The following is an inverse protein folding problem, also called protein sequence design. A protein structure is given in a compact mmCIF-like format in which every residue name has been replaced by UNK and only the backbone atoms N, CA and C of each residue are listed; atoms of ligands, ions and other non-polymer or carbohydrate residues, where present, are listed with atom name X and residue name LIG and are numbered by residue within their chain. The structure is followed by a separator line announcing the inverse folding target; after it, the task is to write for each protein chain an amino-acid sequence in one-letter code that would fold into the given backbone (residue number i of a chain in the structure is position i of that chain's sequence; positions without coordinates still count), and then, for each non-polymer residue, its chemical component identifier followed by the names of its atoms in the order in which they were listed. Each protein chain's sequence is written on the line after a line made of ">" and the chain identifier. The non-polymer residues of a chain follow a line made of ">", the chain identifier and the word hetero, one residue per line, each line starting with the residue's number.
data_IF_142230831764
#
_entry.id   IF_142230831764
#
_cell.length_a   1.000
_cell.length_b   1.000
_cell.length_c   1.000
_cell.angle_alpha   90.00
_cell.angle_beta   90.00
_cell.angle_gamma   90.00
#
_symmetry.space_group_name_H-M   'P 1'
#
loop_
_entity.id
_entity.type
_entity.pdbx_description
1 polymer ?
#
# COMPACT_ATOMS: atom_id res chain seq x y z
N UNK A 1 59.49 -4.24 -40.02
CA UNK A 1 59.06 -5.15 -38.97
C UNK A 1 57.14 -5.05 -40.07
N UNK A 2 56.72 -5.83 -40.86
CA UNK A 2 55.70 -5.38 -41.84
C UNK A 2 54.81 -5.88 -40.93
N UNK A 3 53.51 -5.39 -41.44
CA UNK A 3 51.97 -5.54 -40.87
C UNK A 3 51.57 -6.65 -41.77
N UNK A 4 51.36 -8.11 -41.33
CA UNK A 4 51.12 -9.21 -42.14
C UNK A 4 49.46 -8.63 -42.17
N UNK A 5 49.81 -8.87 -43.85
CA UNK A 5 48.13 -8.46 -44.69
C UNK A 5 47.39 -9.54 -44.14
N UNK A 6 46.41 -9.12 -43.44
CA UNK A 6 44.75 -9.88 -43.39
C UNK A 6 44.29 -10.84 -44.43
N UNK A 7 44.84 -12.40 -44.21
CA UNK A 7 44.54 -13.29 -45.55
C UNK A 7 42.57 -12.69 -45.90
N UNK A 8 42.95 -13.22 -47.09
CA UNK A 8 41.35 -13.54 -48.00
C UNK A 8 40.06 -14.15 -47.24
N UNK A 9 40.63 -15.03 -46.51
CA UNK A 9 39.50 -15.48 -45.61
C UNK A 9 38.86 -15.09 -44.57
N UNK A 10 40.01 -13.90 -43.77
CA UNK A 10 39.56 -13.36 -42.67
C UNK A 10 38.65 -11.95 -43.11
N UNK A 11 39.41 -11.48 -44.03
CA UNK A 11 38.56 -10.40 -44.74
C UNK A 11 37.04 -10.90 -45.53
N UNK A 12 37.08 -11.90 -45.53
CA UNK A 12 35.83 -12.45 -46.15
C UNK A 12 34.58 -13.13 -44.48
N UNK A 13 35.16 -13.75 -43.70
CA UNK A 13 35.13 -14.03 -42.58
C UNK A 13 34.52 -12.81 -41.55
N UNK A 14 35.42 -11.90 -41.64
CA UNK A 14 34.61 -10.77 -41.26
C UNK A 14 34.09 -9.95 -41.52
N UNK A 15 33.82 -9.66 -42.93
CA UNK A 15 32.59 -8.82 -44.06
C UNK A 15 30.93 -9.79 -43.18
N UNK A 16 31.12 -11.27 -43.27
CA UNK A 16 30.06 -11.94 -43.27
C UNK A 16 29.64 -12.20 -41.77
N UNK A 17 30.55 -12.64 -40.93
CA UNK A 17 30.14 -12.68 -39.01
C UNK A 17 30.07 -11.39 -38.68
N UNK A 18 30.60 -10.26 -38.51
CA UNK A 18 29.79 -8.71 -38.27
C UNK A 18 28.95 -8.69 -38.88
N UNK A 19 27.67 -8.17 -39.86
CA UNK A 19 26.88 -8.44 -39.97
C UNK A 19 26.21 -9.28 -39.66
N UNK A 20 26.18 -10.18 -39.25
CA UNK A 20 25.55 -11.36 -38.38
C UNK A 20 25.33 -11.09 -37.06
N UNK A 21 26.30 -10.70 -36.32
CA UNK A 21 26.81 -10.65 -34.83
C UNK A 21 25.94 -8.96 -34.79
N UNK A 22 26.25 -8.25 -35.62
CA UNK A 22 24.91 -6.61 -35.52
C UNK A 22 23.52 -7.24 -35.42
N UNK A 23 23.04 -7.93 -36.47
CA UNK A 23 21.97 -8.48 -36.64
C UNK A 23 20.93 -9.15 -35.47
N UNK A 24 21.97 -9.86 -34.73
CA UNK A 24 21.63 -10.79 -33.40
C UNK A 24 21.66 -10.10 -32.44
N UNK A 25 22.58 -9.03 -32.36
CA UNK A 25 22.55 -7.77 -31.45
C UNK A 25 21.58 -7.23 -31.30
N UNK A 26 21.16 -6.57 -32.72
CA UNK A 26 20.01 -5.90 -32.77
C UNK A 26 19.07 -7.02 -32.74
N UNK A 27 18.61 -7.51 -32.96
CA UNK A 27 17.34 -8.65 -32.26
C UNK A 27 17.22 -8.82 -30.52
N UNK A 28 18.45 -9.16 -29.66
CA UNK A 28 18.50 -9.00 -28.81
C UNK A 28 18.08 -7.87 -28.19
N UNK A 29 18.38 -6.81 -28.59
CA UNK A 29 18.22 -5.54 -27.88
C UNK A 29 16.60 -4.89 -28.51
N UNK A 30 16.32 -5.43 -29.50
CA UNK A 30 14.44 -5.50 -29.92
C UNK A 30 13.72 -5.98 -28.60
N UNK A 31 14.65 -6.79 -28.37
CA UNK A 31 13.61 -8.34 -27.51
C UNK A 31 13.28 -7.91 -25.85
N UNK A 32 14.85 -6.92 -25.74
CA UNK A 32 14.81 -6.78 -25.02
C UNK A 32 14.01 -5.99 -24.42
N UNK A 33 14.29 -4.59 -25.20
CA UNK A 33 13.13 -3.04 -25.24
C UNK A 33 11.62 -3.66 -25.11
N UNK A 34 11.08 -4.48 -26.15
CA UNK A 34 9.79 -4.99 -25.99
C UNK A 34 9.62 -5.58 -24.73
N UNK A 35 10.32 -6.67 -24.09
CA UNK A 35 10.46 -7.04 -22.84
C UNK A 35 10.17 -6.21 -21.44
N UNK A 36 11.33 -4.89 -21.63
CA UNK A 36 10.92 -4.39 -20.94
C UNK A 36 9.24 -3.12 -20.99
N UNK A 37 9.15 -2.69 -22.12
CA UNK A 37 8.06 -2.62 -22.28
C UNK A 37 6.63 -3.13 -21.70
N UNK A 38 6.54 -4.23 -22.28
CA UNK A 38 5.78 -5.21 -21.50
C UNK A 38 5.74 -5.63 -20.58
N UNK A 39 7.19 -5.54 -19.67
CA UNK A 39 7.23 -5.36 -18.38
C UNK A 39 6.29 -4.22 -17.79
N UNK A 40 6.92 -2.76 -18.15
CA UNK A 40 6.08 -1.84 -17.74
C UNK A 40 4.80 -1.23 -18.31
N UNK A 41 4.56 -2.27 -19.70
CA UNK A 41 3.03 -2.15 -19.66
C UNK A 41 1.87 -3.15 -18.43
N UNK A 42 2.63 -4.40 -18.29
CA UNK A 42 2.12 -5.10 -17.03
C UNK A 42 2.33 -4.23 -15.66
N UNK A 43 3.45 -3.30 -15.56
CA UNK A 43 3.23 -2.48 -14.42
C UNK A 43 2.36 -1.23 -14.60
N UNK A 44 1.50 -0.95 -15.90
CA UNK A 44 0.84 0.11 -15.95
C UNK A 44 -0.57 0.07 -16.17
N UNK A 45 -0.61 -1.25 -16.72
CA UNK A 45 -1.85 -2.18 -17.11
C UNK A 45 -2.39 -2.68 -16.07
N UNK A 46 -2.53 -2.61 -14.71
CA UNK A 46 -3.74 -2.32 -13.88
C UNK A 46 -4.85 -1.73 -14.08
N UNK A 47 -5.46 -1.77 -14.95
CA UNK A 47 -6.82 -1.14 -15.22
C UNK A 47 -7.58 -0.76 -14.41
N UNK A 48 -7.56 -0.40 -13.13
CA UNK A 48 -8.31 0.44 -12.10
C UNK A 48 -9.60 -1.21 -12.17
N UNK A 49 -9.30 -2.42 -11.95
CA UNK A 49 -10.55 -2.96 -11.41
C UNK A 49 -10.24 -3.83 -9.87
N UNK A 50 -9.41 -2.78 -9.16
CA UNK A 50 -9.38 -3.03 -7.98
C UNK A 50 -9.81 -1.85 -6.55
N UNK A 51 -10.45 -2.48 -5.91
CA UNK A 51 -11.10 -1.55 -4.91
C UNK A 51 -9.75 -1.24 -3.95
N UNK A 52 -9.84 -0.02 -4.45
CA UNK A 52 -8.67 0.98 -3.80
C UNK A 52 -9.46 1.86 -2.17
N UNK A 53 -8.37 2.15 -1.40
CA UNK A 53 -9.17 2.68 0.23
C UNK A 53 -8.36 3.58 0.74
N UNK A 54 -8.58 4.70 1.25
CA UNK A 54 -7.81 5.68 2.12
C UNK A 54 -8.79 5.40 3.16
N UNK A 55 -7.63 6.09 4.18
CA UNK A 55 -8.09 6.54 5.86
C UNK A 55 -7.75 7.46 6.28
N UNK A 56 -8.63 8.26 6.71
CA UNK A 56 -8.22 9.99 7.83
C UNK A 56 -8.51 9.88 8.88
N UNK A 57 -7.61 9.88 9.84
CA UNK A 57 -7.59 10.42 11.07
C UNK A 57 -8.74 11.99 11.69
N UNK A 58 -9.76 11.95 11.81
CA UNK A 58 -10.28 12.86 12.16
C UNK A 58 -10.24 13.76 13.82
N UNK A 59 -10.18 12.66 14.74
CA UNK A 59 -10.18 12.49 16.18
C UNK A 59 -9.35 11.47 16.66
N UNK A 60 -9.02 12.16 17.81
CA UNK A 60 -8.43 10.93 19.02
C UNK A 60 -8.51 11.45 20.39
N UNK A 61 -8.97 10.40 21.80
CA UNK A 61 -9.22 10.85 23.13
C UNK A 61 -8.61 9.56 23.50
N UNK A 62 -8.35 9.77 24.63
CA UNK A 62 -8.41 8.36 25.88
C UNK A 62 -6.33 8.36 25.68
N UNK A 63 -5.13 9.04 24.78
CA UNK A 63 -4.43 8.45 24.39
C UNK A 63 -3.49 9.06 25.31
N UNK A 64 -4.27 8.77 27.09
CA UNK A 64 -2.89 8.47 28.09
C UNK A 64 -2.59 7.58 28.72
N UNK A 65 -1.53 7.41 29.38
CA UNK A 65 -1.09 6.17 30.61
C UNK A 65 -2.48 5.84 31.26
N UNK A 66 -2.46 4.41 31.17
CA UNK A 66 -3.55 3.76 32.05
C UNK A 66 -3.24 4.18 33.22
N UNK A 67 -2.00 4.47 33.86
CA UNK A 67 -1.60 4.53 35.13
C UNK A 67 -2.22 5.95 35.56
N UNK A 68 -2.46 7.26 34.71
CA UNK A 68 -3.10 8.33 34.91
C UNK A 68 -4.03 8.61 35.60
N UNK A 69 -4.20 9.19 36.81
CA UNK A 69 -5.73 9.39 37.55
C UNK A 69 -6.74 9.77 36.26
N UNK A 70 -7.52 9.24 36.17
CA UNK A 70 -9.06 9.82 35.11
C UNK A 70 -8.73 9.39 34.05
N UNK A 71 -7.58 8.31 33.27
CA UNK A 71 -7.24 7.78 32.38
C UNK A 71 -8.74 7.23 31.59
N UNK A 72 -8.83 8.26 30.10
CA UNK A 72 -10.15 7.71 29.18
C UNK A 72 -9.66 6.78 28.44
N UNK A 73 -11.18 5.51 27.63
CA UNK A 73 -10.53 5.29 27.01
C UNK A 73 -10.01 5.58 25.77
N UNK A 74 -9.39 5.03 24.90
CA UNK A 74 -9.22 5.53 23.81
C UNK A 74 -10.12 5.14 22.82
N UNK A 75 -10.34 6.38 22.38
CA UNK A 75 -11.09 6.17 20.87
C UNK A 75 -10.70 7.04 20.07
N UNK A 76 -11.15 6.30 18.63
CA UNK A 76 -10.55 6.94 17.08
C UNK A 76 -11.38 7.52 16.35
N UNK A 77 -11.87 8.65 15.65
CA UNK A 77 -12.75 9.33 14.74
C UNK A 77 -12.00 9.02 13.70
N UNK A 78 -12.79 8.19 12.62
CA UNK A 78 -11.87 7.91 11.40
C UNK A 78 -12.97 7.87 10.12
N UNK A 79 -12.47 8.51 9.16
CA UNK A 79 -13.07 8.86 7.62
C UNK A 79 -12.34 7.72 6.99
N UNK A 80 -13.11 7.14 6.68
CA UNK A 80 -12.63 5.83 5.67
C UNK A 80 -13.18 5.94 4.11
N UNK A 81 -12.43 6.19 3.10
CA UNK A 81 -12.66 6.52 1.78
C UNK A 81 -12.16 5.33 1.42
N UNK A 82 -13.60 4.53 0.36
CA UNK A 82 -13.59 3.12 -0.26
C UNK A 82 -14.32 3.76 -1.81
N UNK A 83 -12.38 3.12 -2.71
CA UNK A 83 -12.91 3.60 -4.36
C UNK A 83 -13.35 2.02 -4.63
N UNK A 84 -14.59 2.00 -5.72
CA UNK A 84 -14.43 0.90 -6.37
C UNK A 84 -14.54 0.78 -8.12
N UNK A 85 -13.49 0.66 -8.19
CA UNK A 85 -12.67 0.05 -9.68
C UNK A 85 -13.59 -0.96 -10.08
N UNK A 86 -13.94 -1.74 -9.93
CA UNK A 86 -14.91 -2.65 -10.78
C UNK A 86 -15.88 -2.23 -10.91
N UNK A 87 -16.90 -2.80 -12.25
CA UNK A 87 -17.98 -2.82 -12.94
C UNK A 87 -19.27 -3.26 -12.19
N UNK A 88 -19.49 -3.86 -11.04
CA UNK A 88 -20.15 -4.41 -10.28
C UNK A 88 -20.62 -3.49 -8.84
N UNK A 89 -21.42 -3.58 -8.53
CA UNK A 89 -21.46 -2.92 -7.15
C UNK A 89 -20.85 -3.98 -6.11
N UNK A 90 -20.30 -3.23 -4.87
CA UNK A 90 -19.79 -3.52 -3.59
C UNK A 90 -20.72 -3.14 -2.67
N UNK A 91 -21.49 -4.59 -1.80
CA UNK A 91 -21.88 -3.89 -0.79
C UNK A 91 -21.39 -5.33 0.82
N UNK A 92 -21.27 -4.21 1.42
CA UNK A 92 -20.17 -4.89 2.57
C UNK A 92 -20.28 -4.14 3.93
N UNK A 93 -19.73 -4.97 4.69
CA UNK A 93 -19.68 -4.28 6.43
C UNK A 93 -18.33 -5.00 6.97
N UNK A 94 -17.60 -4.39 7.92
CA UNK A 94 -16.10 -5.08 7.99
C UNK A 94 -15.91 -4.54 9.58
N UNK A 95 -14.82 -5.13 10.61
CA UNK A 95 -14.59 -4.47 11.59
C UNK A 95 -13.08 -3.70 10.90
N UNK A 96 -13.08 -2.92 11.55
CA UNK A 96 -11.52 -2.15 12.15
C UNK A 96 -11.11 -2.36 13.22
N UNK A 97 -9.80 -2.33 13.04
CA UNK A 97 -8.57 -2.40 14.13
C UNK A 97 -7.50 -1.32 14.35
N UNK A 98 -7.52 -0.53 15.34
CA UNK A 98 -6.35 0.60 15.16
C UNK A 98 -5.80 0.24 16.39
N UNK A 99 -4.26 -0.23 16.03
CA UNK A 99 -3.08 -0.86 16.71
C UNK A 99 -1.94 0.52 16.18
N UNK A 100 -1.16 0.31 17.26
CA UNK A 100 0.18 0.73 17.69
C UNK A 100 1.35 -0.15 18.26
N UNK A 101 2.21 -0.10 17.39
CA UNK A 101 3.33 -1.03 17.08
C UNK A 101 3.18 -1.89 17.21
N UNK A 102 2.16 -3.14 16.39
CA UNK A 102 1.64 -4.23 16.74
C UNK A 102 0.34 -4.41 17.71
N UNK A 103 -0.01 -3.34 18.60
CA UNK A 103 -0.79 -3.87 19.73
C UNK A 103 -2.39 -2.98 19.69
N UNK A 104 -3.18 -3.45 19.65
CA UNK A 104 -4.65 -3.20 19.54
C UNK A 104 -4.66 -2.17 20.49
N UNK A 105 -5.15 -1.05 20.25
CA UNK A 105 -5.77 0.06 20.90
C UNK A 105 -6.98 0.62 20.98
N UNK A 106 -8.04 0.13 20.02
CA UNK A 106 -9.33 0.19 19.39
C UNK A 106 -9.79 -0.29 18.58
N UNK A 107 -11.09 -0.93 18.56
CA UNK A 107 -11.60 -1.61 17.67
C UNK A 107 -13.21 -1.19 17.46
N UNK A 108 -13.35 -1.03 15.98
CA UNK A 108 -14.78 -0.25 15.48
C UNK A 108 -15.33 -1.49 14.19
N UNK A 109 -16.07 -0.76 14.17
CA UNK A 109 -17.09 -1.95 12.98
C UNK A 109 -17.69 -0.59 11.74
N UNK A 110 -17.46 -0.94 10.82
CA UNK A 110 -17.99 -0.06 9.59
C UNK A 110 -19.01 -0.02 9.63
N UNK A 111 -20.07 0.94 8.93
CA UNK A 111 -21.58 1.01 9.04
C UNK A 111 -21.56 -0.14 7.90
N UNK A 112 -22.65 -0.92 7.46
CA UNK A 112 -22.92 -1.48 6.29
C UNK A 112 -23.73 -0.29 4.98
N UNK A 113 -22.60 -0.73 4.07
CA UNK A 113 -22.43 0.06 2.72
C UNK A 113 -22.64 -0.47 1.59
N UNK A 114 -22.79 -0.04 0.53
CA UNK A 114 -22.69 -0.02 -0.38
C UNK A 114 -22.03 1.22 -1.71
N UNK A 115 -20.89 0.38 -2.36
CA UNK A 115 -20.46 1.35 -3.54
C UNK A 115 -20.69 0.58 -4.68
N UNK A 116 -21.25 1.93 -5.52
CA UNK A 116 -21.96 1.43 -6.63
C UNK A 116 -20.80 1.18 -7.99
N UNK A 117 -20.45 0.89 -8.84
CA UNK A 117 -19.79 0.57 -10.35
C UNK A 117 -19.00 1.79 -10.18
N UNK A 118 -17.78 1.60 -10.24
CA UNK A 118 -16.51 3.12 -10.49
C UNK A 118 -17.24 3.83 -9.94
N UNK A 119 -17.31 4.12 -8.87
CA UNK A 119 -18.01 5.29 -7.87
C UNK A 119 -17.11 5.16 -6.36
N UNK A 120 -17.31 5.87 -5.67
CA UNK A 120 -16.59 6.33 -4.29
C UNK A 120 -17.70 6.18 -3.23
N UNK A 121 -17.30 6.04 -2.28
CA UNK A 121 -17.84 6.42 -0.81
C UNK A 121 -16.65 6.73 0.27
N UNK A 122 -17.30 7.43 1.12
CA UNK A 122 -17.18 7.90 2.17
C UNK A 122 -17.57 7.98 3.08
N UNK A 123 -17.14 7.15 4.48
CA UNK A 123 -17.91 6.68 5.77
C UNK A 123 -17.04 6.93 7.02
N UNK A 124 -17.96 7.91 8.12
CA UNK A 124 -17.04 7.72 9.23
C UNK A 124 -17.24 6.57 10.16
N UNK A 125 -16.19 5.88 10.84
CA UNK A 125 -15.79 5.14 11.84
C UNK A 125 -15.62 5.33 13.26
N UNK A 126 -16.21 4.98 13.74
CA UNK A 126 -16.14 4.99 15.81
C UNK A 126 -15.23 4.10 16.22
N UNK A 127 -13.72 4.08 16.15
CA UNK A 127 -13.01 2.83 16.80
C UNK A 127 -13.08 3.02 18.22
N UNK A 128 -13.69 2.02 19.57
CA UNK A 128 -13.18 2.13 20.87
C UNK A 128 -12.67 0.94 21.46
N UNK A 129 -12.22 0.79 23.08
CA UNK A 129 -12.06 -0.25 23.38
C UNK A 129 -12.86 0.24 25.00
N UNK A 130 -12.86 -0.75 25.30
CA UNK A 130 -13.23 -0.80 26.87
C UNK A 130 -12.00 -0.66 28.37
N UNK A 131 -10.35 -0.42 27.23
CA UNK A 131 -9.85 -0.65 27.83
C UNK A 131 -9.64 0.50 28.42
N UNK A 132 -8.76 0.70 29.59
CA UNK A 132 -8.37 1.91 30.22
C UNK A 132 -7.19 2.81 29.99
N UNK A 133 -7.45 4.09 29.03
CA UNK A 133 -5.74 4.36 28.95
C UNK A 133 -4.85 3.68 27.90
N UNK A 134 -3.84 4.05 27.46
CA UNK A 134 -3.07 2.92 26.42
C UNK A 134 -1.76 2.26 28.09
N UNK A 135 -1.19 1.03 27.65
CA UNK A 135 -0.40 0.57 28.46
C UNK A 135 0.97 1.59 28.71
N UNK A 136 1.28 1.51 29.67
CA UNK A 136 2.45 2.26 30.21
C UNK A 136 3.95 2.66 29.30
N UNK A 137 3.87 1.18 29.09
CA UNK A 137 5.24 1.15 27.84
C UNK A 137 5.39 1.63 26.65
N UNK A 138 4.08 1.39 26.18
CA UNK A 138 3.51 2.04 24.61
C UNK A 138 3.22 3.28 24.63
N UNK A 139 2.14 4.29 25.67
CA UNK A 139 2.18 5.37 25.60
C UNK A 139 3.86 5.95 25.94
N UNK A 140 4.66 5.62 26.80
CA UNK A 140 6.32 6.27 26.64
C UNK A 140 7.10 6.11 25.48
N UNK A 141 6.16 5.28 24.44
CA UNK A 141 7.00 4.98 23.10
C UNK A 141 6.56 5.91 22.55
N UNK A 142 4.78 5.81 22.59
CA UNK A 142 4.21 6.79 21.33
C UNK A 142 4.29 8.22 21.89
N UNK A 143 4.96 8.82 22.90
CA UNK A 143 5.38 9.92 23.42
C UNK A 143 6.37 10.82 23.41
N UNK A 144 7.72 9.31 23.03
CA UNK A 144 9.06 9.29 22.08
C UNK A 144 9.30 9.96 20.75
N UNK A 145 8.29 8.94 20.43
CA UNK A 145 8.19 9.19 18.78
C UNK A 145 7.13 10.50 17.94
N UNK A 146 6.47 10.78 19.04
CA UNK A 146 5.68 12.06 18.46
C UNK A 146 6.16 12.92 18.34
N UNK A 147 7.19 13.05 19.26
CA UNK A 147 8.25 14.45 19.36
C UNK A 147 9.02 14.38 18.48
N UNK A 148 9.37 13.81 17.28
CA UNK A 148 9.88 13.60 15.61
C UNK A 148 8.81 13.20 14.89
N UNK A 149 7.84 13.52 14.92
CA UNK A 149 7.10 13.40 14.11
C UNK A 149 6.70 11.76 13.34
N UNK A 150 7.09 10.89 14.32
CA UNK A 150 7.07 9.61 13.65
C UNK A 150 6.31 8.53 14.43
N UNK A 151 5.41 9.14 14.93
CA UNK A 151 4.05 8.20 15.43
C UNK A 151 3.00 7.63 14.28
N UNK A 152 3.34 6.79 14.37
CA UNK A 152 1.96 5.77 13.31
C UNK A 152 1.29 5.30 14.15
N UNK A 153 0.14 5.54 13.71
CA UNK A 153 -1.48 4.23 13.78
C UNK A 153 -1.41 3.41 12.64
N UNK A 154 -1.11 2.02 13.18
CA UNK A 154 -1.81 0.96 11.66
C UNK A 154 -3.42 0.77 12.38
N UNK A 155 -3.45 1.25 10.98
CA UNK A 155 -5.68 1.02 11.04
C UNK A 155 -5.31 -0.44 9.85
N UNK A 156 -6.32 -1.24 10.31
CA UNK A 156 -6.57 -2.55 9.11
C UNK A 156 -8.11 -2.17 9.49
N UNK A 157 -9.01 -2.37 8.05
CA UNK A 157 -9.43 -2.27 7.68
C UNK A 157 -10.50 -3.94 7.27
N UNK A 158 -11.25 -5.14 7.91
CA UNK A 158 -11.52 -6.25 7.48
C UNK A 158 -12.55 -6.47 7.01
N UNK A 159 -13.25 -6.46 5.69
CA UNK A 159 -14.54 -6.47 4.84
C UNK A 159 -15.08 -7.80 5.23
N UNK A 160 -16.42 -8.05 5.82
CA UNK A 160 -17.42 -9.49 5.18
C UNK A 160 -16.87 -10.11 4.23
N UNK A 161 -18.03 -11.36 3.96
CA UNK A 161 -18.50 -11.98 2.81
C UNK A 161 -19.72 -10.75 2.05
N UNK A 162 -19.61 -10.99 0.48
CA UNK A 162 -19.15 -12.18 0.18
C UNK A 162 -17.46 -12.06 -0.46
N UNK A 163 -16.84 -10.85 -0.45
CA UNK A 163 -15.08 -11.05 -0.98
C UNK A 163 -14.88 -10.64 0.33
N UNK A 164 -14.11 -11.33 1.23
CA UNK A 164 -13.03 -10.96 2.05
C UNK A 164 -12.23 -9.74 1.37
N UNK A 165 -11.90 -8.61 1.98
CA UNK A 165 -11.30 -8.07 1.82
C UNK A 165 -10.16 -7.55 2.68
N UNK A 166 -9.12 -6.90 2.79
CA UNK A 166 -8.17 -6.92 3.86
C UNK A 166 -7.46 -5.14 3.45
N UNK A 167 -8.15 -3.89 4.57
CA UNK A 167 -7.22 -3.34 3.80
C UNK A 167 -6.09 -2.60 4.97
N UNK A 168 -4.97 -2.05 4.97
CA UNK A 168 -4.21 -1.06 6.06
C UNK A 168 -3.09 -0.13 5.87
N UNK A 169 -3.37 0.62 6.54
CA UNK A 169 -2.83 1.98 6.00
C UNK A 169 -1.93 2.11 7.77
N UNK A 170 -0.95 2.95 7.12
CA UNK A 170 -0.24 3.41 8.45
C UNK A 170 -0.56 5.37 8.59
N UNK A 171 -1.04 6.03 9.56
CA UNK A 171 -1.85 7.02 9.85
C UNK A 171 -1.15 7.94 10.82
N UNK A 172 -0.76 9.17 10.58
CA UNK A 172 0.74 10.09 11.40
C UNK A 172 -0.63 10.45 12.89
N UNK A 173 -0.13 10.03 13.96
CA UNK A 173 -1.27 10.84 15.14
C UNK A 173 -1.31 12.39 15.07
N UNK A 174 -0.36 13.26 14.53
CA UNK A 174 -1.06 14.37 14.10
C UNK A 174 -2.04 14.74 12.86
N UNK A 175 -2.07 14.03 12.26
CA UNK A 175 -2.25 14.63 11.26
C UNK A 175 -1.81 14.99 10.16
#
# INVERSE_FOLDING_TARGET
>A
MEPDEPSFCYRLVTAVLYPILLCVAILFISASILGVVMVREDSDRSPGYSMESSVRLVGVKGLESALAPGAASPAFDLLVRVDNGVNEEYCGSGDVTVSYAGVPLARGHTPSFSVESLASLTFAVNATTEAIGVPDHLFRLMSAERRWGAAELEVRMQLGRPCRRSFAWSVGLDG
#
